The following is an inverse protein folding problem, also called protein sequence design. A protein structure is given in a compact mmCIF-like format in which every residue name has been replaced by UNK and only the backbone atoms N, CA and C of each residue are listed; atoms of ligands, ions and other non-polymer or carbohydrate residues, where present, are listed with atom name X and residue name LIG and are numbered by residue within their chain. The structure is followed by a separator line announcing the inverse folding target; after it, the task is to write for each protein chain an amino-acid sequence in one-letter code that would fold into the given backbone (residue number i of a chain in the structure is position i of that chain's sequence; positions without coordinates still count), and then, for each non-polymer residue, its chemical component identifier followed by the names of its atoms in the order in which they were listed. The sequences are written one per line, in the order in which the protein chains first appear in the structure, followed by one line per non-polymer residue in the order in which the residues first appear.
data_IF_056359157111
#
_entry.id   IF_056359157111
#
_cell.length_a   1.000
_cell.length_b   1.000
_cell.length_c   1.000
_cell.angle_alpha   90.00
_cell.angle_beta   90.00
_cell.angle_gamma   90.00
#
_symmetry.space_group_name_H-M   'P 1'
#
loop_
_entity.id
_entity.type
_entity.pdbx_description
1 polymer ?
#
# COMPACT_ATOMS: atom_id res chain seq x y z
N UNK A 1 4.20 -29.46 15.47
CA UNK A 1 5.34 -28.48 15.17
C UNK A 1 4.29 -26.97 15.78
N UNK A 2 4.89 -26.33 16.73
CA UNK A 2 4.42 -25.47 17.06
C UNK A 2 4.42 -23.95 16.54
N UNK A 3 3.49 -23.48 15.94
CA UNK A 3 3.15 -22.36 15.10
C UNK A 3 2.78 -21.11 16.29
N UNK A 4 3.68 -20.07 15.66
CA UNK A 4 3.26 -18.49 16.69
C UNK A 4 2.52 -17.65 15.26
N UNK A 5 1.23 -17.30 15.38
CA UNK A 5 0.72 -16.59 14.18
C UNK A 5 0.70 -14.71 14.36
N UNK A 6 1.32 -14.17 13.54
CA UNK A 6 2.13 -13.04 13.64
C UNK A 6 1.15 -12.48 12.45
N UNK A 7 0.03 -11.23 12.82
CA UNK A 7 -0.65 -10.46 11.88
C UNK A 7 0.58 -9.16 11.74
N UNK A 8 0.58 -8.77 9.91
CA UNK A 8 0.86 -7.60 9.75
C UNK A 8 0.67 -6.86 8.74
N UNK A 9 1.21 -5.54 8.49
CA UNK A 9 0.13 -4.75 7.37
C UNK A 9 1.42 -5.43 6.51
N UNK A 10 0.53 -5.28 5.01
CA UNK A 10 1.37 -5.80 3.71
C UNK A 10 2.47 -4.72 2.95
N UNK A 11 2.69 -3.46 3.53
CA UNK A 11 3.46 -2.81 2.86
C UNK A 11 4.42 -2.03 3.84
N UNK A 12 3.85 -1.82 4.75
CA UNK A 12 4.68 -1.64 5.98
C UNK A 12 5.20 -2.20 6.92
N UNK A 13 4.54 -3.98 7.22
CA UNK A 13 4.63 -4.89 7.79
C UNK A 13 4.93 -4.70 9.26
N UNK A 14 4.17 -3.35 9.94
CA UNK A 14 3.63 -2.91 11.36
C UNK A 14 3.13 -4.47 11.86
N UNK A 15 3.46 -4.47 12.79
CA UNK A 15 2.32 -5.48 13.85
C UNK A 15 1.18 -5.01 13.88
N UNK A 16 0.23 -5.88 14.01
CA UNK A 16 -1.19 -5.66 13.60
C UNK A 16 -1.25 -6.11 15.10
N UNK A 17 -1.11 -7.97 14.93
CA UNK A 17 -1.25 -8.26 16.48
C UNK A 17 -0.45 -10.08 16.27
N UNK A 18 0.18 -10.09 17.68
CA UNK A 18 0.73 -11.29 17.92
C UNK A 18 -0.15 -12.32 18.76
N UNK A 19 -0.53 -13.54 18.40
CA UNK A 19 -1.22 -14.49 18.38
C UNK A 19 -0.21 -14.92 19.82
N UNK A 20 -0.92 -15.75 20.67
CA UNK A 20 -0.34 -17.22 21.23
C UNK A 20 0.51 -18.03 20.74
N UNK A 21 1.50 -18.87 21.26
CA UNK A 21 1.93 -20.09 20.68
C UNK A 21 0.99 -21.16 20.50
N UNK A 22 0.45 -22.10 19.03
CA UNK A 22 -0.54 -23.45 19.27
C UNK A 22 0.71 -24.02 19.55
N UNK A 23 0.38 -24.74 21.23
CA UNK A 23 1.03 -25.90 21.47
C UNK A 23 1.00 -27.02 20.74
N UNK A 24 2.30 -28.03 20.27
CA UNK A 24 1.93 -29.29 20.10
C UNK A 24 2.20 -30.52 20.77
N UNK A 25 2.53 -31.05 21.18
CA UNK A 25 2.74 -32.60 21.79
C UNK A 25 4.14 -32.16 22.26
N UNK A 26 5.11 -31.73 21.83
CA UNK A 26 6.42 -31.68 21.77
C UNK A 26 6.75 -30.37 22.61
N UNK A 27 5.53 -29.80 22.67
CA UNK A 27 5.94 -28.21 23.43
C UNK A 27 6.41 -28.45 24.29
N UNK A 28 7.85 -27.44 25.01
CA UNK A 28 8.61 -27.42 25.76
C UNK A 28 9.92 -28.03 25.72
N UNK A 29 9.73 -29.58 25.01
CA UNK A 29 11.17 -30.59 24.45
C UNK A 29 12.30 -29.87 24.34
N UNK A 30 13.16 -30.35 24.31
CA UNK A 30 14.82 -30.17 24.08
C UNK A 30 15.07 -30.23 22.38
N UNK A 31 15.24 -29.10 21.72
CA UNK A 31 15.30 -29.11 20.31
C UNK A 31 14.04 -28.67 19.36
N UNK A 32 13.06 -28.76 20.34
CA UNK A 32 11.48 -28.31 19.89
C UNK A 32 11.94 -26.73 19.26
N UNK A 33 11.25 -26.07 18.07
CA UNK A 33 11.34 -25.09 17.57
C UNK A 33 9.73 -24.97 17.32
N UNK A 34 9.47 -23.68 17.69
CA UNK A 34 8.31 -22.34 17.27
C UNK A 34 8.66 -22.22 15.54
N UNK A 35 7.28 -22.33 14.98
CA UNK A 35 7.62 -21.86 13.80
C UNK A 35 6.46 -20.21 13.68
N UNK A 36 7.14 -19.52 13.47
CA UNK A 36 6.44 -17.74 12.94
C UNK A 36 5.25 -18.08 11.52
N UNK A 37 4.47 -17.49 11.47
CA UNK A 37 3.41 -17.78 10.77
C UNK A 37 2.98 -16.22 10.40
N UNK A 38 3.23 -15.55 9.55
CA UNK A 38 2.82 -13.90 8.72
C UNK A 38 1.40 -14.10 8.05
N UNK A 39 0.51 -13.73 8.78
CA UNK A 39 -0.33 -13.39 8.09
C UNK A 39 -0.18 -11.79 7.57
N UNK A 40 -1.16 -11.84 6.39
CA UNK A 40 -0.79 -10.00 5.98
C UNK A 40 -2.81 -9.92 6.10
N UNK A 41 -3.12 -8.40 7.12
CA UNK A 41 -4.40 -8.31 7.52
C UNK A 41 -4.69 -7.09 6.72
N UNK A 42 -4.21 -6.35 5.83
CA UNK A 42 -4.28 -5.04 5.48
C UNK A 42 -2.63 -4.31 4.66
N UNK A 43 -3.52 -3.36 4.05
CA UNK A 43 -2.43 -2.60 3.11
C UNK A 43 -1.09 -1.67 3.73
N UNK A 44 -1.56 -1.06 4.70
CA UNK A 44 -1.17 0.03 5.71
C UNK A 44 -1.96 0.23 6.94
N UNK A 45 -0.76 0.56 8.13
CA UNK A 45 -1.43 0.83 9.96
C UNK A 45 -1.85 2.19 9.99
N UNK A 46 -2.42 3.00 10.89
CA UNK A 46 -2.76 3.98 10.94
C UNK A 46 -2.04 4.96 10.84
N UNK A 47 -0.70 5.02 11.53
CA UNK A 47 0.75 5.43 11.21
C UNK A 47 0.99 5.80 9.74
N UNK A 48 1.14 4.53 9.14
CA UNK A 48 1.30 4.69 7.83
C UNK A 48 0.13 4.98 7.03
N UNK A 49 -0.90 4.75 6.99
CA UNK A 49 -2.17 5.09 6.33
C UNK A 49 -2.31 6.87 6.34
N UNK A 50 -1.93 7.60 6.97
CA UNK A 50 -1.80 9.02 6.87
C UNK A 50 -1.30 9.31 5.70
N UNK A 51 -1.72 9.22 4.37
CA UNK A 51 -1.64 10.12 3.41
C UNK A 51 -1.13 11.82 3.45
N UNK A 52 0.28 11.62 3.01
CA UNK A 52 0.13 13.57 2.57
C UNK A 52 -1.03 14.28 3.09
N UNK A 53 -0.75 15.33 4.23
CA UNK A 53 -1.09 16.35 3.81
C UNK A 53 -1.42 17.07 2.42
N UNK A 54 -2.33 17.05 1.42
CA UNK A 54 -2.28 18.41 0.67
C UNK A 54 -1.69 19.46 1.17
N UNK A 55 -0.33 19.61 1.21
CA UNK A 55 -0.03 21.22 0.38
C UNK A 55 -1.21 21.78 0.08
N UNK A 56 -1.66 22.67 0.40
CA UNK A 56 -3.11 22.62 -0.52
C UNK A 56 -2.32 23.89 -1.10
N UNK A 57 -1.52 23.77 -1.82
CA UNK A 57 -1.55 24.71 -3.48
C UNK A 57 -2.87 25.67 -3.34
N UNK A 58 -2.68 26.67 -3.12
CA UNK A 58 -4.29 27.41 -3.28
C UNK A 58 -4.30 27.87 -4.74
N UNK A 59 -5.68 26.60 -5.66
CA UNK A 59 -5.36 26.94 -6.49
C UNK A 59 -6.40 25.54 -7.28
N UNK A 60 -6.15 24.35 -6.25
CA UNK A 60 -6.38 22.96 -7.56
C UNK A 60 -7.77 22.73 -7.11
N UNK A 61 -8.60 23.40 -8.02
CA UNK A 61 -9.85 23.29 -8.11
C UNK A 61 -10.45 21.95 -7.92
N UNK A 62 -11.46 21.73 -6.92
CA UNK A 62 -12.31 20.44 -6.48
C UNK A 62 -12.74 19.53 -8.23
N UNK A 63 -12.40 18.61 -8.77
CA UNK A 63 -12.67 18.01 -9.84
C UNK A 63 -12.74 16.05 -9.04
N UNK A 64 -13.99 15.76 -8.66
CA UNK A 64 -14.25 14.45 -8.67
C UNK A 64 -14.23 13.53 -9.41
N UNK A 65 -13.13 13.26 -10.47
CA UNK A 65 -13.41 12.09 -11.52
C UNK A 65 -13.82 10.91 -11.37
N UNK A 66 -14.20 9.94 -11.49
CA UNK A 66 -14.65 8.63 -11.23
C UNK A 66 -13.78 8.16 -12.18
N UNK A 67 -12.50 7.59 -11.27
CA UNK A 67 -11.79 6.51 -12.24
C UNK A 67 -12.08 5.54 -12.95
N UNK A 68 -12.19 5.94 -14.25
CA UNK A 68 -11.94 4.95 -15.58
C UNK A 68 -11.26 5.70 -16.74
N UNK A 69 -10.23 5.30 -16.84
CA UNK A 69 -9.55 6.25 -17.92
C UNK A 69 -8.16 5.35 -18.58
N UNK A 70 -7.83 4.18 -19.03
CA UNK A 70 -6.87 3.30 -19.21
C UNK A 70 -6.46 4.48 -20.65
N UNK A 71 -5.26 4.61 -20.88
CA UNK A 71 -4.46 4.57 -22.22
C UNK A 71 -4.84 6.25 -22.90
N UNK A 72 -3.71 6.73 -23.83
CA UNK A 72 -2.82 6.15 -24.46
C UNK A 72 -1.91 7.63 -24.62
N UNK A 73 -0.46 7.75 -25.17
CA UNK A 73 -0.07 8.28 -26.28
C UNK A 73 -0.46 10.13 -26.47
N UNK A 74 0.84 10.58 -26.04
CA UNK A 74 0.98 11.91 -26.18
C UNK A 74 1.51 12.44 -27.49
N UNK A 75 0.75 11.89 -28.54
CA UNK A 75 0.72 12.67 -29.45
C UNK A 75 1.18 14.50 -29.81
N UNK A 76 2.19 14.97 -29.73
CA UNK A 76 2.48 16.67 -29.42
C UNK A 76 1.82 17.27 -31.33
N UNK A 77 1.14 17.78 -31.59
CA UNK A 77 1.15 18.55 -32.91
C UNK A 77 0.70 19.75 -32.15
N UNK A 78 2.17 20.03 -32.96
CA UNK A 78 2.11 21.88 -32.46
C UNK A 78 1.83 22.26 -34.08
N UNK A 79 0.81 23.26 -34.16
CA UNK A 79 0.07 23.90 -35.64
C UNK A 79 -0.58 24.97 -35.25
N UNK A 80 0.30 26.17 -36.16
CA UNK A 80 -0.27 27.49 -36.21
C UNK A 80 1.17 28.39 -35.64
N UNK A 81 1.44 29.32 -36.91
CA UNK A 81 0.60 30.66 -37.30
C UNK A 81 1.76 31.05 -38.17
N UNK A 82 1.74 31.52 -39.52
CA UNK A 82 1.58 32.78 -40.53
C UNK A 82 1.61 33.07 -41.32
N UNK A 83 1.08 33.21 -42.05
CA UNK A 83 1.32 34.22 -43.61
C UNK A 83 0.16 34.60 -43.95
N UNK A 84 0.39 35.98 -43.32
CA UNK A 84 -0.35 37.41 -43.50
C UNK A 84 -0.05 37.62 -44.83
N UNK A 85 -0.44 37.88 -46.44
CA UNK A 85 -0.40 38.21 -47.60
C UNK A 85 -0.75 40.21 -47.42
N UNK A 86 -0.04 40.98 -47.69
CA UNK A 86 0.08 41.80 -48.75
C UNK A 86 1.20 43.00 -48.79
#
# INVERSE_FOLDING_TARGET
MCYKVVERYSACKCLYFEHSIDPCSAYGQRGHQVQEKTVLVGYTCDRHSRRRTPTASPGAREWADSGYGSLDLSASQDGGDSEEYW
#
